data_IF_542258463988
#
_entry.id   IF_542258463988
#
_cell.length_a   1.000
_cell.length_b   1.000
_cell.length_c   1.000
_cell.angle_alpha   90.00
_cell.angle_beta   90.00
_cell.angle_gamma   90.00
#
_symmetry.space_group_name_H-M   'P 1'
#
loop_
_entity.id
_entity.type
_entity.pdbx_description
1 polymer ?
#
# COMPACT_ATOMS: atom_id res chain seq x y z
N UNK A 1 7.01 17.51 9.52
CA UNK A 1 6.70 15.86 8.53
C UNK A 1 5.34 16.44 8.25
N UNK A 2 5.79 15.35 7.06
CA UNK A 2 4.92 15.57 5.62
C UNK A 2 3.89 14.78 5.78
N UNK A 3 2.76 14.89 6.02
CA UNK A 3 1.40 14.17 6.05
C UNK A 3 1.16 13.32 4.90
N UNK A 4 0.35 12.28 5.16
CA UNK A 4 -0.12 11.21 4.44
C UNK A 4 -1.87 11.68 4.40
N UNK A 5 -2.35 11.11 3.18
CA UNK A 5 -3.61 11.01 2.98
C UNK A 5 -4.45 9.43 2.05
N UNK A 6 -5.48 9.03 2.89
CA UNK A 6 -5.97 7.79 2.22
C UNK A 6 -7.17 8.22 0.84
N UNK A 7 -7.22 7.47 0.03
CA UNK A 7 -7.58 7.24 -1.37
C UNK A 7 -8.64 6.77 -0.27
N UNK A 8 -9.97 6.76 -0.84
CA UNK A 8 -10.98 5.67 -0.40
C UNK A 8 -11.23 4.25 -0.63
N UNK A 9 -10.70 4.32 -2.03
CA UNK A 9 -9.81 2.58 -2.22
C UNK A 9 -8.89 2.19 -1.16
N UNK A 10 -8.06 2.75 -0.69
CA UNK A 10 -7.40 3.04 0.30
C UNK A 10 -7.96 2.50 1.89
N UNK A 11 -8.79 3.08 2.08
CA UNK A 11 -10.16 3.20 3.42
C UNK A 11 -10.55 1.60 3.06
N UNK A 12 -10.82 1.47 2.04
CA UNK A 12 -11.59 -0.27 1.99
C UNK A 12 -10.96 -1.04 2.00
N UNK A 13 -9.70 -1.30 1.24
CA UNK A 13 -8.39 -2.52 1.44
C UNK A 13 -8.07 -2.68 3.14
N UNK A 14 -8.17 -1.55 3.67
CA UNK A 14 -7.78 -1.64 5.26
C UNK A 14 -8.57 -2.01 5.91
N UNK A 15 -10.14 -1.98 5.71
CA UNK A 15 -11.09 -3.01 6.52
C UNK A 15 -11.05 -4.16 6.13
N UNK A 16 -10.85 -4.39 4.55
CA UNK A 16 -10.81 -5.84 4.01
C UNK A 16 -9.48 -6.77 4.82
N UNK A 17 -8.30 -5.41 5.07
CA UNK A 17 -7.70 -6.10 5.42
C UNK A 17 -7.66 -6.53 7.04
N UNK A 18 -8.28 -6.20 7.85
CA UNK A 18 -8.68 -6.20 9.17
C UNK A 18 -9.25 -7.20 9.42
N UNK A 19 -10.56 -6.99 8.56
CA UNK A 19 -11.31 -8.54 8.84
C UNK A 19 -10.82 -9.70 8.29
N UNK A 20 -10.30 -9.55 7.52
CA UNK A 20 -9.75 -10.83 6.98
C UNK A 20 -8.51 -11.25 8.35
N UNK A 21 -7.66 -10.55 8.59
CA UNK A 21 -6.15 -10.67 9.82
C UNK A 21 -7.51 -11.10 11.50
N UNK A 22 -8.16 -10.45 11.45
CA UNK A 22 -8.89 -10.39 12.64
C UNK A 22 -9.40 -11.78 12.55
N UNK A 23 -10.50 -12.38 11.78
CA UNK A 23 -11.16 -13.46 11.51
C UNK A 23 -9.75 -14.65 11.52
N UNK A 24 -8.65 -14.73 10.85
CA UNK A 24 -7.83 -15.77 10.95
C UNK A 24 -6.85 -16.01 11.96
N UNK A 25 -6.25 -14.44 12.82
CA UNK A 25 -5.36 -14.46 13.72
C UNK A 25 -5.94 -14.10 14.72
N UNK A 26 -6.95 -13.20 15.31
CA UNK A 26 -8.03 -12.35 16.16
C UNK A 26 -7.51 -11.06 15.97
N UNK A 27 -8.19 -10.37 16.74
CA UNK A 27 -8.68 -8.75 16.92
C UNK A 27 -6.84 -8.14 16.72
N UNK A 28 -6.07 -8.28 17.82
CA UNK A 28 -4.94 -7.99 18.52
C UNK A 28 -4.03 -8.31 17.32
N UNK A 29 -3.88 -9.30 16.80
CA UNK A 29 -2.90 -9.00 15.61
C UNK A 29 -3.13 -8.29 14.27
N UNK A 30 -4.52 -8.56 14.20
CA UNK A 30 -5.28 -7.29 13.26
C UNK A 30 -5.21 -5.58 13.34
N UNK A 31 -5.17 -5.17 14.57
CA UNK A 31 -4.50 -4.12 15.29
C UNK A 31 -2.89 -3.63 14.84
N UNK A 32 -2.30 -4.75 15.86
CA UNK A 32 -0.93 -4.74 15.12
C UNK A 32 -0.51 -4.46 13.44
N UNK A 33 -1.23 -5.36 12.85
CA UNK A 33 -0.74 -5.31 11.47
C UNK A 33 -1.17 -4.01 10.27
N UNK A 34 -2.19 -3.67 11.15
CA UNK A 34 -2.77 -1.70 10.80
C UNK A 34 -1.70 -1.19 11.52
N UNK A 35 -1.54 -0.81 12.48
CA UNK A 35 -0.59 0.03 12.68
C UNK A 35 0.78 0.14 12.18
N UNK A 36 1.60 -0.84 11.93
CA UNK A 36 2.62 -1.47 10.98
C UNK A 36 2.66 -0.79 9.84
N UNK A 37 0.88 -0.49 8.91
CA UNK A 37 0.95 -0.18 7.90
C UNK A 37 0.44 1.78 7.87
N UNK A 38 0.07 1.68 9.59
CA UNK A 38 0.24 3.21 9.49
C UNK A 38 1.70 4.32 9.47
N UNK A 39 2.25 3.03 10.39
CA UNK A 39 4.03 3.55 10.45
C UNK A 39 4.45 3.80 9.30
N UNK A 40 4.08 2.68 8.05
CA UNK A 40 4.89 2.63 7.12
C UNK A 40 4.48 4.47 5.66
N UNK A 41 2.64 4.27 6.19
CA UNK A 41 2.59 5.45 5.73
C UNK A 41 3.46 6.85 6.01
N UNK A 42 3.51 7.28 7.26
CA UNK A 42 4.53 7.99 7.92
C UNK A 42 5.89 8.33 7.60
N UNK A 43 6.57 6.75 7.17
CA UNK A 43 8.05 6.98 7.22
C UNK A 43 7.84 7.54 5.45
N UNK A 44 6.82 6.49 4.65
CA UNK A 44 7.03 7.29 3.10
C UNK A 44 6.62 8.61 3.08
N UNK A 45 5.50 9.42 3.66
CA UNK A 45 5.24 10.45 3.87
C UNK A 45 6.68 11.39 3.94
N UNK A 46 7.57 11.03 4.97
CA UNK A 46 8.86 11.69 5.58
C UNK A 46 9.49 11.48 4.42
N UNK A 47 9.74 10.61 3.20
CA UNK A 47 10.61 10.40 2.23
C UNK A 47 11.82 9.56 2.72
N UNK A 48 11.56 8.70 4.16
CA UNK A 48 12.55 8.17 4.48
C UNK A 48 12.67 6.53 4.17
N UNK A 49 11.95 6.22 2.87
CA UNK A 49 11.81 4.34 2.23
C UNK A 49 12.67 4.85 1.06
N UNK A 50 13.34 3.86 0.56
CA UNK A 50 13.15 3.73 -0.65
C UNK A 50 12.07 2.95 -1.30
N UNK A 51 11.23 3.93 -1.95
CA UNK A 51 10.24 2.88 -3.02
C UNK A 51 10.66 2.42 -4.60
N UNK A 52 10.17 1.81 -4.93
CA UNK A 52 10.41 1.46 -6.31
C UNK A 52 9.34 1.91 -7.49
N UNK A 53 9.70 2.77 -8.11
CA UNK A 53 8.79 2.91 -9.18
C UNK A 53 7.15 2.44 -9.90
N UNK A 54 6.49 2.85 -9.85
CA UNK A 54 5.70 1.95 -10.63
C UNK A 54 6.17 1.93 -12.30
N UNK A 55 6.00 0.59 -12.98
CA UNK A 55 6.36 0.62 -14.08
C UNK A 55 5.50 1.34 -14.65
N UNK A 56 6.87 2.07 -16.52
CA UNK A 56 5.77 3.66 -17.19
C UNK A 56 4.72 2.17 -17.99
N UNK A 57 4.56 1.67 -18.33
CA UNK A 57 3.72 0.17 -18.90
C UNK A 57 1.98 0.38 -18.46
N UNK A 58 2.42 0.73 -17.01
CA UNK A 58 0.75 0.78 -16.52
C UNK A 58 0.34 1.81 -16.60
N UNK A 59 1.01 2.77 -17.68
CA UNK A 59 0.96 4.60 -17.71
C UNK A 59 0.12 5.37 -16.18
N UNK A 60 0.46 4.89 -15.01
CA UNK A 60 0.45 5.44 -14.07
C UNK A 60 1.74 5.85 -13.22
N UNK A 61 1.76 7.51 -13.10
CA UNK A 61 2.45 7.82 -11.94
C UNK A 61 2.62 7.61 -10.27
N UNK A 62 3.37 6.56 -9.77
CA UNK A 62 3.55 6.44 -8.56
C UNK A 62 4.44 5.74 -8.37
N UNK A 63 4.80 4.87 -6.70
CA UNK A 63 5.24 4.08 -6.40
C UNK A 63 4.80 3.38 -5.47
N UNK A 64 5.44 2.05 -5.34
CA UNK A 64 5.19 0.85 -4.59
C UNK A 64 5.93 0.42 -3.12
N UNK A 65 5.80 0.46 -1.97
CA UNK A 65 6.62 0.03 -0.70
C UNK A 65 5.76 -1.50 -0.54
N UNK A 66 7.04 -2.42 -0.55
CA UNK A 66 6.24 -3.89 0.35
C UNK A 66 6.49 -3.90 1.87
N UNK A 67 5.43 -3.87 2.31
CA UNK A 67 4.96 -4.39 3.85
C UNK A 67 4.48 -6.05 3.73
N UNK A 68 5.14 -6.98 4.80
CA UNK A 68 4.97 -8.13 5.06
C UNK A 68 4.61 -8.80 4.08
N UNK A 69 3.07 -8.76 3.58
CA UNK A 69 2.34 -9.65 2.36
C UNK A 69 1.68 -8.34 1.33
N UNK A 70 1.49 -7.20 1.71
CA UNK A 70 0.94 -6.41 1.06
C UNK A 70 2.14 -5.07 0.80
N UNK A 71 1.23 -4.92 -0.67
CA UNK A 71 1.91 -3.50 -1.30
C UNK A 71 1.48 -2.46 -1.35
N UNK A 72 2.19 -1.08 -0.85
CA UNK A 72 1.32 -0.18 -0.47
C UNK A 72 1.65 0.86 -1.57
N UNK A 73 0.24 1.32 -2.81
CA UNK A 73 0.80 2.26 -3.85
C UNK A 73 0.49 3.96 -2.96
N UNK A 74 1.16 4.41 -3.97
CA UNK A 74 1.27 5.86 -3.22
C UNK A 74 2.16 6.81 -4.70
N UNK A 75 1.76 7.86 -4.85
CA UNK A 75 2.34 9.20 -5.29
C UNK A 75 2.34 10.59 -4.84
N UNK A 76 3.13 11.34 -4.92
CA UNK A 76 3.19 12.76 -4.32
C UNK A 76 2.22 13.75 -5.16
N UNK A 77 1.40 14.36 -3.94
CA UNK A 77 0.31 14.99 -4.34
C UNK A 77 0.98 16.82 -4.69
N UNK A 78 -0.01 17.61 -4.90
CA UNK A 78 0.51 18.69 -5.70
C UNK A 78 1.08 19.72 -4.23
N UNK A 79 0.96 19.23 -3.32
CA UNK A 79 1.26 19.88 -1.90
C UNK A 79 2.60 19.49 -1.43
N UNK A 80 3.23 18.39 -2.14
CA UNK A 80 4.06 17.66 -1.69
C UNK A 80 3.91 16.54 -0.69
N UNK A 81 2.20 16.77 0.02
CA UNK A 81 2.01 15.73 0.95
C UNK A 81 1.82 14.26 0.04
N UNK A 82 1.56 12.85 0.43
CA UNK A 82 2.04 11.52 -0.08
C UNK A 82 0.25 11.00 0.26
N UNK A 83 -0.03 11.10 -1.20
CA UNK A 83 -1.57 10.45 -1.21
C UNK A 83 -1.36 8.28 -1.30
N UNK A 84 -1.90 8.11 -0.47
CA UNK A 84 -1.94 6.62 -0.61
C UNK A 84 -3.03 6.32 -1.18
N UNK A 85 -2.54 5.41 -2.51
CA UNK A 85 -3.90 5.02 -3.34
C UNK A 85 -4.43 3.80 -3.09
N UNK A 86 -3.60 2.69 -2.60
CA UNK A 86 -4.64 1.66 -2.19
C UNK A 86 -3.36 0.76 -1.91
N UNK A 87 -4.06 -0.51 -1.05
CA UNK A 87 -2.95 -1.47 -0.64
C UNK A 87 -3.34 -2.69 -1.46
N UNK A 88 -2.42 -3.90 -2.18
CA UNK A 88 -2.58 -4.84 -2.28
C UNK A 88 -2.30 -5.97 -1.82
N UNK A 89 -2.48 -6.95 -1.67
CA UNK A 89 -2.32 -8.28 -0.96
C UNK A 89 -1.12 -8.83 -2.43
N UNK A 90 0.12 -9.28 -2.12
CA UNK A 90 0.87 -9.82 -2.90
C UNK A 90 0.35 -11.15 -3.95
N UNK A 91 -0.58 -11.35 -3.64
CA UNK A 91 -1.16 -12.62 -4.24
C UNK A 91 -1.81 -12.19 -5.14
N UNK A 92 -2.71 -10.90 -5.31
CA UNK A 92 -2.99 -9.58 -5.91
C UNK A 92 -1.70 -9.01 -7.12
N UNK A 93 -0.89 -8.43 -6.36
CA UNK A 93 0.44 -8.26 -7.21
C UNK A 93 0.96 -9.36 -7.71
N UNK A 94 1.07 -10.72 -8.01
CA UNK A 94 1.56 -11.47 -8.53
C UNK A 94 0.66 -11.99 -9.89
N UNK A 95 -0.42 -11.80 -9.61
CA UNK A 95 -1.32 -12.59 -10.79
C UNK A 95 -1.47 -11.34 -11.57
N UNK A 96 -1.00 -10.20 -11.52
CA UNK A 96 -0.98 -8.62 -12.32
C UNK A 96 0.13 -9.53 -13.17
N UNK A 97 1.52 -9.43 -12.69
CA UNK A 97 2.73 -9.55 -13.28
C UNK A 97 2.79 -11.16 -13.97
N UNK A 98 1.86 -12.14 -13.76
CA UNK A 98 2.10 -13.09 -14.30
C UNK A 98 0.79 -13.28 -15.74
N UNK A 99 0.23 -11.82 -16.19
CA UNK A 99 0.16 -11.66 -17.71
C UNK A 99 1.07 -11.11 -18.45
N UNK A 100 1.54 -10.10 -17.77
CA UNK A 100 3.15 -9.57 -18.03
C UNK A 100 4.01 -10.93 -19.18
N UNK A 101 3.77 -12.39 -18.17
CA UNK A 101 4.95 -12.94 -18.71
C UNK A 101 4.27 -13.97 -20.25
N UNK A 102 2.91 -13.62 -20.04
CA UNK A 102 2.24 -14.22 -21.61
C UNK A 102 2.17 -13.85 -22.32
N UNK A 103 2.60 -12.48 -22.83
CA UNK A 103 2.27 -12.06 -24.01
C UNK A 103 4.26 -12.02 -24.77
#
# INVERSE_FOLDING_TARGET
MSGFRLQQAAIFRLDEIYRYTSNKSGAARAEDYLNGLFNCFQVIADGQVMSRPIPAEFSVHGYFYHFKHHYIYWKKLKNNNTGIVTILHERMHQIDRFKDDFI
#
